data_IF_394375899194
#
_entry.id   IF_394375899194
#
_cell.length_a   1.000
_cell.length_b   1.000
_cell.length_c   1.000
_cell.angle_alpha   90.00
_cell.angle_beta   90.00
_cell.angle_gamma   90.00
#
_symmetry.space_group_name_H-M   'P 1'
#
loop_
_entity.id
_entity.type
_entity.pdbx_description
1 polymer ?
#
# COMPACT_ATOMS: atom_id res chain seq x y z
N UNK A 1 21.74 -10.70 -17.34
CA UNK A 1 21.18 -9.27 -17.36
C UNK A 1 22.47 -8.45 -17.07
N UNK A 2 22.74 -7.64 -18.16
CA UNK A 2 22.06 -6.38 -18.29
C UNK A 2 22.36 -5.59 -19.99
N UNK A 3 22.83 -5.83 -21.08
CA UNK A 3 22.99 -4.78 -21.89
C UNK A 3 21.51 -4.11 -22.14
N UNK A 4 20.68 -4.58 -21.66
CA UNK A 4 19.55 -3.74 -21.96
C UNK A 4 19.12 -2.86 -20.88
N UNK A 5 19.39 -3.02 -19.84
CA UNK A 5 19.42 -2.07 -18.62
C UNK A 5 20.30 -0.93 -18.40
N UNK A 6 21.57 -0.85 -18.58
CA UNK A 6 22.29 -0.39 -19.28
C UNK A 6 21.90 0.92 -20.09
N UNK A 7 21.95 0.35 -21.76
CA UNK A 7 20.89 0.91 -22.64
C UNK A 7 19.35 1.94 -22.48
N UNK A 8 18.72 1.02 -21.36
CA UNK A 8 17.67 2.01 -20.79
C UNK A 8 18.21 2.92 -19.88
N UNK A 9 18.92 2.74 -19.09
CA UNK A 9 19.75 3.93 -18.30
C UNK A 9 19.79 4.76 -18.67
N UNK A 10 21.21 4.79 -19.72
CA UNK A 10 21.74 5.97 -20.61
C UNK A 10 20.41 6.42 -21.53
N UNK A 11 19.25 5.78 -21.65
CA UNK A 11 18.00 6.37 -22.73
C UNK A 11 17.50 7.46 -21.43
N UNK A 12 16.94 6.99 -20.32
CA UNK A 12 16.32 7.47 -19.56
C UNK A 12 17.42 9.00 -18.96
N UNK A 13 18.77 8.88 -18.81
CA UNK A 13 19.88 9.51 -18.41
C UNK A 13 19.56 10.79 -19.50
N UNK A 14 19.75 10.16 -21.03
CA UNK A 14 19.65 11.43 -21.89
C UNK A 14 18.61 11.85 -22.41
N UNK A 15 16.95 11.28 -21.82
CA UNK A 15 15.89 12.39 -21.81
C UNK A 15 15.57 13.60 -20.57
N UNK A 16 15.67 13.05 -19.63
CA UNK A 16 15.88 13.97 -18.83
C UNK A 16 17.55 14.80 -19.02
N UNK A 17 18.58 14.98 -19.15
CA UNK A 17 19.40 16.16 -19.50
C UNK A 17 18.99 16.73 -20.99
N UNK A 18 18.20 16.21 -22.07
CA UNK A 18 17.30 16.68 -22.98
C UNK A 18 16.20 17.85 -22.62
N UNK A 19 15.57 17.46 -21.69
CA UNK A 19 14.65 18.34 -20.82
C UNK A 19 15.13 19.08 -20.61
N UNK A 20 16.41 19.34 -19.83
CA UNK A 20 17.35 20.46 -19.06
C UNK A 20 17.86 21.43 -19.93
N UNK A 21 18.56 20.58 -20.92
CA UNK A 21 18.43 21.85 -22.11
C UNK A 21 17.87 22.46 -22.79
N UNK A 22 16.37 21.96 -22.44
CA UNK A 22 15.33 22.42 -23.21
C UNK A 22 14.57 23.69 -22.58
N UNK A 23 14.77 23.59 -20.89
CA UNK A 23 14.31 24.20 -20.07
C UNK A 23 15.40 25.53 -19.93
N UNK A 24 16.51 25.03 -20.18
CA UNK A 24 17.48 25.95 -20.07
C UNK A 24 17.78 26.87 -21.03
N UNK A 25 18.00 26.88 -22.56
CA UNK A 25 17.25 27.19 -24.00
C UNK A 25 16.15 27.78 -24.28
N UNK A 26 14.77 27.11 -23.54
CA UNK A 26 13.96 27.73 -24.12
C UNK A 26 12.84 28.81 -23.49
N UNK A 27 13.24 28.45 -22.28
CA UNK A 27 12.88 29.09 -21.52
C UNK A 27 13.62 30.56 -20.32
N UNK A 28 14.73 30.41 -20.84
CA UNK A 28 15.82 31.37 -20.47
C UNK A 28 16.16 31.63 -19.01
N UNK A 29 16.07 30.05 -18.21
CA UNK A 29 15.57 30.07 -17.08
C UNK A 29 17.44 29.64 -16.27
N UNK A 30 17.81 31.16 -15.78
CA UNK A 30 19.31 30.66 -16.34
C UNK A 30 19.57 30.00 -14.49
N UNK A 31 18.23 29.70 -13.66
CA UNK A 31 18.10 29.23 -12.33
C UNK A 31 17.88 27.72 -12.85
N UNK A 32 17.39 27.00 -13.97
CA UNK A 32 17.48 25.57 -13.87
C UNK A 32 18.96 25.42 -14.05
N UNK A 33 19.96 24.30 -13.41
CA UNK A 33 21.22 23.85 -13.88
C UNK A 33 20.97 22.38 -12.34
N UNK A 34 22.02 21.76 -13.20
CA UNK A 34 22.50 20.40 -12.86
C UNK A 34 23.08 20.48 -11.47
N UNK A 35 22.19 19.33 -10.46
CA UNK A 35 22.08 19.61 -9.09
C UNK A 35 23.58 18.73 -8.82
N UNK A 36 24.71 19.09 -9.26
CA UNK A 36 26.23 19.15 -9.74
C UNK A 36 27.07 18.93 -8.23
N UNK A 37 26.77 19.79 -7.28
CA UNK A 37 27.11 19.44 -6.16
C UNK A 37 26.12 18.61 -5.15
N UNK A 38 25.36 18.10 -5.16
CA UNK A 38 24.08 17.34 -4.04
C UNK A 38 24.73 16.13 -4.38
N UNK A 39 25.38 15.22 -5.58
CA UNK A 39 24.90 14.26 -6.23
C UNK A 39 26.52 13.90 -6.61
N UNK A 40 27.53 13.33 -5.44
CA UNK A 40 28.75 13.58 -6.12
C UNK A 40 29.62 11.96 -6.57
N UNK A 41 28.17 11.20 -6.88
CA UNK A 41 28.53 10.41 -7.83
C UNK A 41 29.34 10.52 -9.39
N UNK A 42 30.36 10.39 -9.45
CA UNK A 42 30.87 10.60 -11.28
C UNK A 42 30.45 9.96 -11.96
N UNK A 43 29.46 10.46 -13.13
CA UNK A 43 29.10 9.56 -14.38
C UNK A 43 30.61 8.80 -15.04
N UNK A 44 30.15 8.20 -15.98
CA UNK A 44 31.47 7.86 -16.93
C UNK A 44 32.79 8.66 -17.47
N UNK A 45 31.96 10.21 -17.53
CA UNK A 45 32.89 11.41 -17.45
C UNK A 45 33.81 11.41 -16.52
N UNK A 46 33.90 10.85 -14.98
CA UNK A 46 34.39 11.45 -13.91
C UNK A 46 34.13 12.50 -13.34
N UNK A 47 32.94 12.93 -13.89
CA UNK A 47 32.39 14.20 -13.01
C UNK A 47 30.83 14.14 -13.11
N UNK A 48 30.48 14.72 -11.68
CA UNK A 48 29.04 14.43 -11.51
C UNK A 48 27.95 14.98 -12.84
N UNK A 49 27.03 14.37 -13.15
CA UNK A 49 26.00 14.63 -14.13
C UNK A 49 24.78 15.25 -13.32
N UNK A 50 24.90 15.66 -11.76
CA UNK A 50 23.62 16.17 -11.21
C UNK A 50 22.39 15.62 -11.64
N UNK A 51 22.74 14.31 -11.68
CA UNK A 51 21.43 13.26 -11.88
C UNK A 51 21.38 12.58 -10.80
N UNK A 52 19.74 12.08 -10.03
CA UNK A 52 19.44 10.94 -8.81
C UNK A 52 20.22 9.56 -9.03
N UNK A 53 21.21 9.31 -8.16
CA UNK A 53 21.93 8.18 -7.81
C UNK A 53 20.96 7.36 -8.19
N UNK A 54 19.98 6.87 -8.17
CA UNK A 54 18.91 5.92 -8.16
C UNK A 54 17.89 6.63 -9.13
N UNK A 55 17.64 5.66 -10.48
CA UNK A 55 16.27 5.82 -10.79
C UNK A 55 15.35 5.96 -10.19
N UNK A 56 14.32 6.43 -10.77
CA UNK A 56 12.69 5.66 -9.80
C UNK A 56 12.35 5.18 -10.52
N UNK A 57 12.46 3.71 -9.95
CA UNK A 57 11.58 2.43 -10.76
C UNK A 57 9.90 2.73 -10.63
N UNK A 58 9.22 2.94 -11.62
CA UNK A 58 7.55 3.04 -11.61
C UNK A 58 7.11 1.37 -11.53
N UNK A 59 8.11 0.39 -12.40
CA UNK A 59 7.18 -0.97 -12.55
C UNK A 59 8.85 -2.13 -12.37
N UNK A 60 8.05 -3.23 -11.28
CA UNK A 60 8.83 -4.08 -11.29
C UNK A 60 8.68 -5.56 -11.49
N UNK A 61 9.49 -6.80 -11.47
CA UNK A 61 8.94 -8.10 -11.81
C UNK A 61 8.39 -8.29 -10.15
N UNK A 62 7.12 -9.19 -10.67
CA UNK A 62 6.38 -9.15 -9.53
C UNK A 62 6.39 -10.38 -9.44
N UNK A 63 5.73 -11.23 -8.02
CA UNK A 63 5.55 -12.01 -7.94
C UNK A 63 4.73 -13.23 -8.50
N UNK A 64 4.02 -14.28 -8.30
CA UNK A 64 3.14 -14.78 -8.11
C UNK A 64 3.26 -15.20 -6.73
N UNK A 65 2.38 -14.36 -5.92
CA UNK A 65 1.81 -15.06 -4.43
C UNK A 65 1.15 -16.29 -4.21
N UNK A 66 0.93 -16.26 -3.01
CA UNK A 66 -0.24 -17.14 -2.67
C UNK A 66 -1.24 -16.43 -3.17
N UNK A 67 -1.98 -15.17 -3.12
CA UNK A 67 -3.01 -14.55 -3.57
C UNK A 67 -2.42 -13.24 -4.24
N UNK A 68 -2.92 -12.91 -5.14
CA UNK A 68 -3.37 -11.57 -6.23
C UNK A 68 -4.32 -11.20 -6.11
N UNK A 69 -3.77 -9.96 -5.58
CA UNK A 69 -5.00 -8.55 -5.80
C UNK A 69 -5.10 -8.32 -6.84
N UNK A 70 -6.80 -8.52 -7.07
CA UNK A 70 -7.00 -8.20 -8.34
C UNK A 70 -7.91 -6.70 -8.06
N UNK A 71 -8.09 -6.07 -9.45
CA UNK A 71 -9.00 -5.05 -9.74
C UNK A 71 -10.25 -5.34 -8.81
N UNK A 72 -10.93 -6.62 -9.17
CA UNK A 72 -12.28 -7.04 -8.92
C UNK A 72 -11.95 -6.67 -7.24
N UNK A 73 -11.23 -7.08 -6.29
CA UNK A 73 -10.90 -7.01 -5.22
C UNK A 73 -11.16 -5.91 -4.77
N UNK A 74 -10.85 -4.80 -5.47
CA UNK A 74 -10.50 -3.76 -4.82
C UNK A 74 -11.36 -2.47 -5.20
N UNK A 75 -12.50 -2.76 -6.26
CA UNK A 75 -13.58 -2.42 -6.49
C UNK A 75 -14.46 -2.96 -6.01
N UNK A 76 -14.84 -4.13 -5.15
CA UNK A 76 -15.80 -4.91 -4.31
C UNK A 76 -15.14 -5.10 -3.16
N UNK A 77 -14.11 -4.58 -2.35
CA UNK A 77 -13.39 -4.54 -1.47
C UNK A 77 -13.99 -5.37 -0.42
N UNK A 78 -15.58 -4.78 -0.11
CA UNK A 78 -16.39 -5.46 1.33
C UNK A 78 -16.89 -6.87 0.71
N UNK A 79 -17.03 -6.97 -0.28
CA UNK A 79 -17.42 -8.35 -0.82
C UNK A 79 -16.44 -9.53 -1.19
N UNK A 80 -14.90 -9.06 -1.21
CA UNK A 80 -13.73 -9.96 -1.50
C UNK A 80 -13.39 -9.92 -0.36
N UNK A 81 -13.09 -11.90 -0.31
CA UNK A 81 -12.42 -12.53 0.33
C UNK A 81 -11.14 -12.40 0.97
N UNK A 82 -10.73 -11.32 0.30
CA UNK A 82 -8.95 -10.81 0.97
C UNK A 82 -9.36 -9.95 1.77
N UNK A 83 -10.29 -9.66 1.86
CA UNK A 83 -10.34 -8.16 2.56
C UNK A 83 -9.94 -8.29 4.23
N UNK A 84 -10.49 -9.53 4.68
CA UNK A 84 -10.14 -9.67 6.16
C UNK A 84 -8.47 -9.72 6.40
N UNK A 85 -7.99 -10.20 5.60
CA UNK A 85 -6.33 -10.41 5.38
C UNK A 85 -5.60 -9.38 4.99
N UNK A 86 -6.38 -8.37 5.25
CA UNK A 86 -5.51 -6.80 4.92
C UNK A 86 -4.33 -6.54 6.02
N UNK A 87 -2.95 -6.20 5.91
CA UNK A 87 -2.25 -5.67 6.75
C UNK A 87 -1.55 -4.10 5.81
N UNK A 88 -1.97 -3.47 5.38
CA UNK A 88 -2.15 -1.85 4.96
C UNK A 88 -3.49 -1.69 3.44
N UNK A 89 -3.52 -0.16 4.12
CA UNK A 89 -4.58 0.28 3.25
C UNK A 89 -3.66 1.30 1.87
N UNK A 90 -4.30 0.99 0.62
CA UNK A 90 -4.50 2.09 -0.09
C UNK A 90 -5.26 2.98 -0.61
N UNK A 91 -5.05 3.93 -0.51
CA UNK A 91 -5.83 5.32 -1.22
C UNK A 91 -5.34 5.84 -2.50
N UNK A 92 -5.18 5.77 -3.45
CA UNK A 92 -4.97 6.06 -4.53
C UNK A 92 -5.70 5.64 -5.75
N UNK A 93 -6.40 6.82 -6.39
CA UNK A 93 -7.16 5.69 -7.92
C UNK A 93 -6.44 5.21 -8.50
N UNK A 94 -6.56 4.53 -9.53
CA UNK A 94 -5.77 3.96 -10.68
C UNK A 94 -5.13 4.35 -11.72
N UNK A 95 -3.49 5.04 -11.32
CA UNK A 95 -2.76 5.43 -12.30
C UNK A 95 -1.68 4.77 -13.44
N UNK A 96 -2.35 5.06 -14.64
CA UNK A 96 -1.54 4.50 -15.64
C UNK A 96 -1.36 5.40 -16.52
N UNK A 97 -0.24 5.68 -17.17
CA UNK A 97 0.35 6.34 -17.76
C UNK A 97 1.16 6.05 -18.93
N UNK A 98 0.49 6.18 -20.45
CA UNK A 98 1.10 5.36 -21.48
C UNK A 98 1.05 6.36 -22.43
N UNK A 99 1.66 7.35 -22.12
CA UNK A 99 2.18 9.01 -22.98
C UNK A 99 3.27 8.18 -24.26
N UNK A 100 3.96 7.60 -23.74
CA UNK A 100 5.03 7.31 -24.97
C UNK A 100 4.50 6.65 -26.08
N UNK A 101 3.25 6.07 -26.30
CA UNK A 101 2.57 5.32 -27.60
C UNK A 101 1.15 6.90 -28.02
N UNK A 102 1.64 7.39 -28.90
CA UNK A 102 0.34 8.16 -29.36
C UNK A 102 -0.65 7.65 -29.99
N UNK A 103 -0.40 6.33 -30.41
CA UNK A 103 -2.07 5.40 -30.62
C UNK A 103 -2.77 4.31 -29.38
N UNK A 104 -2.11 4.79 -28.35
CA UNK A 104 -2.06 4.27 -26.82
C UNK A 104 -3.33 5.26 -26.54
N UNK A 105 -4.82 4.68 -26.47
CA UNK A 105 -6.05 5.64 -25.68
C UNK A 105 -5.88 6.06 -24.40
N UNK A 106 -6.36 6.92 -24.00
CA UNK A 106 -6.28 7.30 -22.24
C UNK A 106 -7.34 6.22 -21.94
N UNK A 107 -6.73 5.34 -21.05
CA UNK A 107 -7.68 4.20 -19.82
C UNK A 107 -8.33 5.01 -18.93
N UNK A 108 -9.88 5.30 -19.28
CA UNK A 108 -10.25 5.61 -17.85
C UNK A 108 -10.90 4.29 -16.90
N UNK A 109 -10.24 5.05 -15.90
CA UNK A 109 -10.05 4.12 -14.80
C UNK A 109 -11.96 4.20 -14.25
N UNK A 110 -11.96 3.57 -13.70
CA UNK A 110 -13.73 3.26 -12.34
C UNK A 110 -12.75 3.45 -11.06
N UNK A 111 -13.61 4.95 -10.93
CA UNK A 111 -12.82 5.55 -9.20
C UNK A 111 -12.95 4.21 -8.48
N UNK A 112 -12.01 3.98 -7.57
CA UNK A 112 -11.47 2.82 -6.68
C UNK A 112 -11.41 3.64 -5.16
N UNK A 113 -12.16 3.36 -4.13
CA UNK A 113 -12.38 3.50 -3.10
C UNK A 113 -11.09 2.95 -2.43
N UNK A 114 -10.64 3.36 -0.79
CA UNK A 114 -9.91 2.88 -0.50
C UNK A 114 -9.72 1.35 -0.04
N UNK A 115 -8.20 0.32 -0.42
CA UNK A 115 -8.71 -1.09 -0.66
C UNK A 115 -7.58 -1.22 0.99
N UNK A 116 -7.77 -2.65 0.88
CA UNK A 116 -6.90 -3.44 1.68
C UNK A 116 -5.96 -4.14 1.19
N UNK A 117 -4.64 -4.32 1.48
CA UNK A 117 -3.90 -4.98 1.25
C UNK A 117 -3.73 -6.58 1.52
N UNK A 118 -3.84 -7.92 1.33
CA UNK A 118 -3.89 -8.76 1.84
C UNK A 118 -2.46 -9.34 2.02
N UNK A 119 -2.03 -9.92 3.52
CA UNK A 119 -0.47 -10.72 3.61
C UNK A 119 -0.13 -11.53 2.62
N UNK A 120 -1.01 -11.95 2.56
CA UNK A 120 -0.88 -13.78 0.93
C UNK A 120 -0.30 -13.03 -0.06
N UNK A 121 -0.14 -11.53 -0.70
CA UNK A 121 0.58 -10.94 -1.71
C UNK A 121 1.74 -11.01 -1.27
N UNK A 122 2.31 -10.78 -0.41
CA UNK A 122 3.86 -11.09 -0.13
C UNK A 122 4.57 -11.99 0.16
N UNK A 123 4.08 -13.31 0.20
CA UNK A 123 4.23 -14.63 -0.18
C UNK A 123 4.53 -15.05 -1.65
N UNK A 124 5.67 -15.74 -2.08
CA UNK A 124 5.49 -16.18 -3.09
C UNK A 124 4.86 -17.30 -2.90
N UNK A 125 4.19 -18.25 -4.21
CA UNK A 125 3.63 -19.66 -4.29
C UNK A 125 4.55 -20.63 -4.08
N UNK A 126 5.99 -20.37 -4.55
CA UNK A 126 7.05 -21.57 -4.57
C UNK A 126 8.10 -21.25 -4.04
N UNK A 127 7.97 -19.93 -2.92
CA UNK A 127 9.11 -20.10 -2.08
C UNK A 127 8.86 -20.16 -0.54
N UNK A 128 9.60 -20.70 0.29
CA UNK A 128 9.06 -20.68 1.77
C UNK A 128 10.13 -19.60 2.28
N UNK A 129 10.55 -19.06 3.51
CA UNK A 129 11.27 -18.26 4.37
C UNK A 129 11.68 -16.80 3.30
N UNK A 130 10.60 -16.58 2.28
CA UNK A 130 10.89 -14.85 1.88
C UNK A 130 9.87 -14.21 2.08
N UNK A 131 10.02 -12.87 2.12
CA UNK A 131 8.67 -11.56 1.81
C UNK A 131 8.86 -10.62 0.92
N UNK A 132 8.25 -10.92 0.26
CA UNK A 132 8.57 -9.80 -0.73
C UNK A 132 7.42 -8.65 -0.76
N UNK A 133 8.28 -7.69 -0.56
CA UNK A 133 7.67 -6.14 -0.02
C UNK A 133 7.72 -5.15 -1.91
N UNK A 134 6.96 -3.56 -1.86
CA UNK A 134 6.94 -3.31 -2.58
C UNK A 134 6.28 -3.73 -3.91
N UNK A 135 7.03 -3.00 -4.95
CA UNK A 135 6.39 -3.15 -6.81
C UNK A 135 6.57 -4.44 -7.01
N UNK A 136 7.06 -5.70 -5.95
CA UNK A 136 7.19 -6.86 -6.64
C UNK A 136 6.20 -7.38 -6.00
N UNK A 137 5.23 -6.91 -5.10
CA UNK A 137 4.34 -7.51 -4.51
C UNK A 137 3.33 -8.23 -5.65
N UNK A 138 2.50 -9.06 -4.87
CA UNK A 138 1.55 -9.96 -5.85
C UNK A 138 0.31 -9.20 -6.21
N UNK A 139 0.16 -8.36 -7.38
CA UNK A 139 -1.00 -7.63 -7.87
C UNK A 139 -1.08 -7.81 -9.18
N UNK A 140 -2.25 -7.22 -9.91
CA UNK A 140 -2.40 -7.31 -11.37
C UNK A 140 -1.64 -5.95 -11.47
N UNK A 141 -1.36 -5.67 -12.58
CA UNK A 141 -0.96 -4.93 -13.78
C UNK A 141 -1.37 -3.28 -13.24
N UNK A 142 -3.19 -3.88 -13.19
CA UNK A 142 -4.02 -2.58 -12.59
C UNK A 142 -3.78 -1.59 -11.26
N UNK A 143 -3.88 -2.60 -10.39
CA UNK A 143 -3.73 -2.78 -9.17
C UNK A 143 -2.40 -2.49 -8.54
N UNK A 144 -1.45 -2.62 -9.37
CA UNK A 144 0.19 -1.96 -9.15
C UNK A 144 -0.21 -0.38 -9.37
N UNK A 145 -0.48 0.21 -10.37
CA UNK A 145 -0.75 1.53 -10.17
C UNK A 145 -0.98 2.36 -9.14
N UNK A 146 -1.43 2.01 -7.82
CA UNK A 146 -2.28 2.67 -6.70
C UNK A 146 -1.47 1.80 -5.67
N UNK A 147 -1.00 0.35 -5.51
CA UNK A 147 -0.18 0.16 -4.49
C UNK A 147 1.19 0.28 -4.70
N UNK A 148 1.86 0.82 -5.59
CA UNK A 148 3.81 1.38 -5.74
C UNK A 148 3.66 2.70 -5.00
N UNK A 149 2.65 3.17 -4.15
CA UNK A 149 2.69 4.51 -3.85
C UNK A 149 3.78 4.40 -2.27
N UNK A 150 4.36 5.56 -2.17
CA UNK A 150 5.24 5.23 -0.84
C UNK A 150 4.92 5.38 0.09
N UNK A 151 3.53 5.66 0.30
CA UNK A 151 2.82 5.61 2.01
C UNK A 151 2.24 4.22 1.94
N UNK A 152 2.03 3.19 0.93
CA UNK A 152 1.68 1.38 0.69
C UNK A 152 3.21 1.31 1.20
N UNK A 153 3.94 1.44 0.04
CA UNK A 153 4.97 0.86 0.39
C UNK A 153 5.90 0.73 2.01
N UNK A 154 6.02 2.11 2.68
CA UNK A 154 5.99 1.86 3.94
C UNK A 154 5.31 1.37 5.23
N UNK A 155 4.14 0.96 4.65
CA UNK A 155 3.18 -0.45 5.36
C UNK A 155 3.21 -1.10 4.97
N UNK A 156 3.84 -1.55 4.06
CA UNK A 156 4.34 -3.17 3.81
C UNK A 156 5.51 -3.03 4.31
N UNK A 157 6.40 -2.39 4.53
CA UNK A 157 7.85 -2.25 5.22
C UNK A 157 7.60 -2.88 6.28
N UNK A 158 6.81 -1.62 7.16
CA UNK A 158 5.96 -2.26 8.08
C UNK A 158 5.64 -3.74 9.08
N UNK A 159 4.65 -4.20 8.16
CA UNK A 159 4.14 -5.28 8.20
C UNK A 159 5.02 -6.25 8.18
N UNK A 160 5.79 -6.62 6.82
CA UNK A 160 7.21 -7.48 6.53
C UNK A 160 8.26 -7.49 7.84
N UNK A 161 8.50 -6.49 8.71
CA UNK A 161 9.54 -6.50 9.68
C UNK A 161 8.49 -6.94 11.08
N UNK A 162 7.60 -7.29 11.12
CA UNK A 162 6.78 -7.68 12.18
C UNK A 162 6.42 -9.38 11.70
N UNK A 163 6.21 -9.56 10.55
CA UNK A 163 5.92 -10.17 10.54
C UNK A 163 7.25 -11.96 10.41
N UNK A 164 8.47 -11.15 10.37
CA UNK A 164 9.73 -11.28 10.35
C UNK A 164 10.17 -11.69 11.43
N UNK A 165 9.77 -10.95 12.10
CA UNK A 165 10.27 -11.07 13.74
C UNK A 165 9.48 -12.59 14.46
N UNK A 166 8.05 -12.15 13.96
CA UNK A 166 7.43 -13.29 14.51
C UNK A 166 7.48 -14.60 14.08
N UNK A 167 8.00 -14.47 12.73
CA UNK A 167 8.20 -15.98 12.16
C UNK A 167 9.35 -16.55 12.68
N UNK A 168 10.74 -15.70 13.20
CA UNK A 168 11.68 -16.00 13.44
C UNK A 168 11.15 -16.72 14.81
N UNK A 169 10.76 -15.85 15.61
CA UNK A 169 10.82 -16.15 17.18
C UNK A 169 10.08 -17.07 17.40
N UNK A 170 8.63 -17.41 16.16
CA UNK A 170 7.80 -18.85 16.68
C UNK A 170 9.00 -20.00 15.92
N UNK A 171 9.96 -19.35 15.45
CA UNK A 171 11.07 -20.50 13.86
C UNK A 171 9.65 -21.49 13.68
N UNK A 172 8.46 -20.37 12.77
CA UNK A 172 8.10 -20.97 11.86
C UNK A 172 8.46 -20.13 10.53
N UNK A 173 7.94 -20.57 9.32
CA UNK A 173 8.15 -19.45 8.04
C UNK A 173 6.91 -18.34 8.12
N UNK A 174 7.05 -17.54 7.27
CA UNK A 174 6.55 -16.32 7.12
C UNK A 174 5.17 -16.74 6.82
N UNK A 175 5.04 -17.94 5.93
CA UNK A 175 3.67 -18.47 5.08
C UNK A 175 2.48 -18.86 6.35
N UNK A 176 3.26 -19.22 7.65
CA UNK A 176 2.42 -19.97 9.03
C UNK A 176 2.15 -19.20 10.06
N UNK A 177 2.37 -17.84 9.99
CA UNK A 177 2.47 -16.88 11.05
C UNK A 177 0.80 -16.31 11.22
N UNK A 178 0.23 -16.37 12.48
CA UNK A 178 -0.77 -15.93 12.93
C UNK A 178 -1.27 -14.71 12.31
N UNK A 179 -2.61 -14.52 10.94
CA UNK A 179 -2.62 -13.37 10.16
C UNK A 179 -3.25 -12.02 11.51
N UNK A 180 -3.92 -12.55 12.23
CA UNK A 180 -4.76 -11.77 13.26
C UNK A 180 -3.71 -11.13 14.42
N UNK A 181 -2.96 -12.32 14.60
CA UNK A 181 -1.92 -11.49 16.05
C UNK A 181 -0.47 -10.60 14.77
N UNK A 182 -0.89 -10.33 13.91
CA UNK A 182 0.24 -9.24 13.22
C UNK A 182 -0.79 -8.35 12.75
N UNK A 183 -1.92 -8.53 12.50
CA UNK A 183 -2.75 -7.14 12.60
C UNK A 183 -3.16 -6.73 13.78
N UNK A 184 -3.27 -7.49 15.00
CA UNK A 184 -3.32 -6.71 16.38
C UNK A 184 -1.77 -6.23 16.91
N UNK A 185 -0.91 -6.78 16.17
CA UNK A 185 0.71 -5.98 16.78
C UNK A 185 0.66 -4.61 15.89
N UNK A 186 0.07 -4.92 14.52
CA UNK A 186 0.75 -3.41 13.81
C UNK A 186 -0.71 -2.30 14.49
N UNK A 187 -1.85 -2.82 14.54
CA UNK A 187 -2.77 -1.34 15.28
C UNK A 187 -1.94 -1.40 16.71
N UNK A 188 -1.45 -1.86 17.38
CA UNK A 188 -0.95 -1.70 18.82
C UNK A 188 -0.02 -0.55 18.12
N UNK A 189 1.34 -0.91 17.27
CA UNK A 189 1.82 0.15 16.65
C UNK A 189 1.39 1.47 15.79
N UNK A 190 -0.32 1.60 16.03
CA UNK A 190 -0.65 2.86 15.16
C UNK A 190 -0.68 2.57 13.35
N UNK A 191 -0.96 1.70 13.23
CA UNK A 191 -0.87 1.49 11.78
C UNK A 191 -2.29 1.37 11.43
N UNK A 192 -3.07 1.68 10.04
CA UNK A 192 -4.15 1.31 10.12
C UNK A 192 -4.16 -0.34 9.10
N UNK A 193 -5.31 -0.18 9.32
CA UNK A 193 -5.68 -2.37 8.36
C UNK A 193 -7.21 -1.25 7.65
N UNK A 194 -7.71 -0.81 8.19
CA UNK A 194 -8.90 -0.14 6.79
C UNK A 194 -9.23 1.80 7.30
N UNK A 195 -9.55 1.99 6.16
CA UNK A 195 -9.71 3.78 6.08
C UNK A 195 -11.08 4.15 6.69
N UNK A 196 -10.77 4.66 8.46
CA UNK A 196 -11.58 4.92 9.34
C UNK A 196 -11.30 6.63 9.43
N UNK A 197 -11.95 7.42 8.74
CA UNK A 197 -11.50 8.84 8.74
C UNK A 197 -12.29 9.50 9.88
N UNK A 198 -13.15 9.03 10.59
CA UNK A 198 -14.13 9.57 11.98
C UNK A 198 -13.50 8.76 13.45
N UNK A 199 -12.44 8.08 12.86
CA UNK A 199 -11.86 7.36 14.34
C UNK A 199 -10.38 7.69 14.18
N UNK A 200 -10.02 8.25 14.89
CA UNK A 200 -8.40 8.86 15.22
C UNK A 200 -7.88 7.78 15.86
N UNK A 201 -6.04 7.63 16.19
CA UNK A 201 -5.48 6.82 16.50
C UNK A 201 -5.20 6.83 18.27
N UNK A 202 -5.81 7.97 18.62
CA UNK A 202 -5.83 8.28 20.06
C UNK A 202 -7.40 7.91 20.52
N UNK A 203 -8.44 7.50 19.85
CA UNK A 203 -9.79 6.82 20.11
C UNK A 203 -9.44 5.58 20.81
N UNK A 204 -10.00 5.34 21.93
CA UNK A 204 -9.66 4.45 22.78
C UNK A 204 -10.37 2.67 22.67
N UNK A 205 -11.18 3.37 21.84
CA UNK A 205 -11.64 2.22 20.56
C UNK A 205 -10.80 1.98 19.18
N UNK A 206 -10.48 2.72 18.64
CA UNK A 206 -9.36 2.48 17.11
C UNK A 206 -9.32 0.82 16.56
N UNK A 207 -8.72 0.68 17.94
CA UNK A 207 -8.18 -0.91 17.48
C UNK A 207 -9.40 -2.17 17.31
N UNK A 208 -10.31 -1.90 18.34
CA UNK A 208 -11.41 -2.46 18.08
C UNK A 208 -12.62 -1.99 16.80
N UNK A 209 -12.92 -1.33 16.54
CA UNK A 209 -12.95 -0.57 15.64
C UNK A 209 -12.58 -1.06 14.27
N UNK A 210 -11.51 -0.62 14.15
CA UNK A 210 -10.36 -1.36 13.28
C UNK A 210 -10.52 -2.79 13.16
N UNK A 211 -10.97 -3.49 13.92
CA UNK A 211 -10.71 -5.15 13.93
C UNK A 211 -12.12 -5.48 13.65
N UNK A 212 -13.32 -4.93 14.11
CA UNK A 212 -14.60 -4.93 13.48
C UNK A 212 -15.03 -4.82 12.14
N UNK A 213 -14.10 -3.52 11.50
CA UNK A 213 -14.65 -3.14 10.22
C UNK A 213 -13.61 -4.37 9.26
N UNK A 214 -12.46 -4.64 9.50
CA UNK A 214 -12.04 -5.61 8.82
C UNK A 214 -12.35 -7.38 8.85
N UNK A 215 -13.32 -7.31 10.22
CA UNK A 215 -13.94 -8.82 10.04
C UNK A 215 -15.56 -8.61 9.58
N UNK A 216 -15.67 -7.46 9.22
CA UNK A 216 -17.01 -7.46 8.58
C UNK A 216 -17.96 -7.44 9.28
N UNK A 217 -17.90 -6.81 10.86
CA UNK A 217 -18.77 -7.17 11.99
C UNK A 217 -19.51 -5.57 11.41
N UNK A 218 -18.57 -4.74 11.51
CA UNK A 218 -18.83 -3.24 10.52
C UNK A 218 -18.13 -2.67 9.14
N UNK A 219 -19.42 -2.80 8.41
CA UNK A 219 -19.27 -2.17 7.28
C UNK A 219 -19.15 -0.39 7.22
N UNK A 220 -17.76 0.19 6.45
CA UNK A 220 -18.24 1.33 6.08
C UNK A 220 -19.24 2.18 5.76
N UNK A 221 -19.38 3.52 5.69
CA UNK A 221 -19.74 4.05 4.81
C UNK A 221 -18.70 4.77 4.00
N UNK A 222 -18.85 4.07 2.95
CA UNK A 222 -17.51 4.84 1.82
C UNK A 222 -17.74 6.22 1.08
N UNK A 223 -17.31 7.14 1.09
CA UNK A 223 -17.23 8.45 -0.24
C UNK A 223 -16.21 8.58 -0.92
N UNK A 224 -16.37 8.77 -2.36
CA UNK A 224 -14.93 8.80 -2.81
C UNK A 224 -15.50 10.31 -3.44
N UNK A 225 -14.48 11.39 -4.10
CA UNK A 225 -14.88 12.32 -4.42
C UNK A 225 -13.63 12.94 -5.45
N UNK A 226 -13.22 12.77 -6.58
CA UNK A 226 -11.90 12.99 -6.94
C UNK A 226 -10.89 12.33 -6.58
N UNK A 227 -9.97 12.45 -5.81
CA UNK A 227 -8.68 12.23 -5.54
C UNK A 227 -8.90 12.15 -4.23
N UNK A 228 -9.94 11.83 -3.37
CA UNK A 228 -9.99 11.65 -1.90
C UNK A 228 -11.10 10.77 -1.51
N UNK A 229 -10.54 9.60 -0.92
CA UNK A 229 -11.42 8.79 -0.68
C UNK A 229 -11.51 8.94 0.81
N UNK A 230 -12.97 8.21 1.71
CA UNK A 230 -13.15 8.49 2.75
C UNK A 230 -14.42 7.92 3.49
N UNK A 231 -13.48 6.66 4.25
CA UNK A 231 -14.16 5.68 4.94
C UNK A 231 -14.74 6.52 6.45
N UNK A 232 -16.01 6.13 6.67
CA UNK A 232 -17.19 6.39 8.34
C UNK A 232 -17.23 5.03 8.95
N UNK A 233 -16.60 4.89 9.78
CA UNK A 233 -16.82 3.80 10.53
C UNK A 233 -18.51 3.98 11.65
N UNK A 234 -18.75 5.55 11.40
CA UNK A 234 -19.88 5.60 12.51
C UNK A 234 -20.38 5.26 13.86
N UNK A 235 -18.96 5.49 14.26
CA UNK A 235 -19.36 4.40 15.76
C UNK A 235 -20.03 4.66 16.56
N UNK A 236 -20.88 5.38 16.97
CA UNK A 236 -21.59 5.81 17.81
C UNK A 236 -23.22 5.73 17.63
N UNK A 237 -23.36 5.25 15.98
CA UNK A 237 -24.33 5.20 15.41
C UNK A 237 -25.07 3.43 15.38
N UNK A 238 -26.27 4.03 15.88
CA UNK A 238 -26.96 2.46 16.25
C UNK A 238 -27.20 1.24 15.10
N UNK A 239 -27.44 0.03 15.99
CA UNK A 239 -27.32 -1.38 15.23
C UNK A 239 -27.71 -2.22 15.56
N UNK A 240 -28.05 -3.42 15.29
CA UNK A 240 -28.98 -4.35 15.59
C UNK A 240 -27.60 -5.60 15.69
N UNK A 241 -27.28 -6.30 17.08
CA UNK A 241 -26.22 -6.83 17.55
C UNK A 241 -26.27 -8.16 18.28
N UNK A 242 -26.45 -8.81 18.01
CA UNK A 242 -27.10 -10.34 18.57
C UNK A 242 -28.11 -9.87 19.29
N UNK A 243 -29.20 -9.62 18.55
CA UNK A 243 -30.42 -9.19 19.06
C UNK A 243 -30.92 -8.58 19.57
N UNK A 244 -29.31 -7.29 20.18
CA UNK A 244 -29.90 -6.29 20.96
C UNK A 244 -29.65 -5.19 19.83
N UNK A 245 -29.89 -3.71 20.30
CA UNK A 245 -29.73 -2.56 19.53
C UNK A 245 -28.62 -1.41 20.74
N UNK A 246 -27.59 -1.85 20.21
CA UNK A 246 -26.67 -0.79 20.62
C UNK A 246 -26.01 -0.24 19.73
N UNK A 247 -24.71 0.67 19.64
CA UNK A 247 -24.01 1.61 19.64
C UNK A 247 -22.85 0.35 18.14
N UNK A 248 -22.54 1.37 17.33
CA UNK A 248 -21.81 0.22 16.76
C UNK A 248 -20.34 -0.01 17.35
N UNK A 249 -20.00 0.83 18.20
CA UNK A 249 -19.15 1.19 18.75
C UNK A 249 -18.45 -0.19 20.19
N UNK A 250 -19.86 -0.36 20.71
CA UNK A 250 -20.56 -0.99 21.46
C UNK A 250 -20.03 -2.61 20.75
N UNK A 251 -20.67 -2.84 19.92
CA UNK A 251 -20.44 -3.88 19.23
C UNK A 251 -19.32 -3.87 18.73
N UNK A 252 -18.16 -3.76 18.23
CA UNK A 252 -16.79 -3.31 18.09
C UNK A 252 -16.24 -3.91 19.00
N UNK A 253 -16.75 -3.51 20.51
CA UNK A 253 -15.64 -4.04 21.69
C UNK A 253 -16.19 -5.55 22.17
N UNK A 254 -17.59 -5.74 21.98
CA UNK A 254 -18.07 -6.81 22.40
C UNK A 254 -17.11 -8.24 21.24
N UNK A 255 -17.18 -7.67 20.28
CA UNK A 255 -16.32 -8.53 18.95
C UNK A 255 -15.06 -8.51 19.55
N UNK A 256 -14.55 -7.19 19.65
CA UNK A 256 -12.55 -7.43 20.37
C UNK A 256 -12.73 -8.47 21.80
N UNK A 257 -13.59 -8.05 22.67
CA UNK A 257 -13.21 -8.90 24.15
C UNK A 257 -13.54 -10.64 23.36
N UNK A 258 -14.38 -11.16 22.75
CA UNK A 258 -14.54 -12.49 22.26
C UNK A 258 -13.67 -12.98 21.61
N UNK A 259 -13.14 -12.27 20.36
CA UNK A 259 -12.02 -12.86 19.58
C UNK A 259 -10.60 -12.25 19.81
N UNK A 260 -10.19 -11.72 20.77
CA UNK A 260 -9.05 -11.22 20.97
C UNK A 260 -8.41 -10.60 22.38
N UNK A 261 -9.78 -10.50 23.19
CA UNK A 261 -10.17 -10.69 25.19
C UNK A 261 -8.10 -10.24 25.54
N UNK A 262 -8.07 -9.13 25.76
CA UNK A 262 -7.53 -8.25 26.97
C UNK A 262 -8.80 -8.83 28.16
N UNK A 263 -8.58 -9.88 29.04
CA UNK A 263 -8.96 -10.01 30.50
C UNK A 263 -9.89 -8.67 30.63
N UNK A 264 -11.23 -8.58 31.16
CA UNK A 264 -11.57 -7.50 31.82
C UNK A 264 -10.98 -7.59 33.43
N UNK A 265 -10.61 -6.29 33.58
CA UNK A 265 -10.13 -5.73 35.16
C UNK A 265 -8.64 -6.28 35.36
N UNK A 266 -7.85 -4.84 35.50
CA UNK A 266 -7.42 -4.80 36.74
C UNK A 266 -7.84 -3.46 36.95
#
# INVERSE_FOLDING_TARGET
>A
PSVDRELLWQKARKKTQRLVHLLQSSLQSGSIVFAEDEYLEKGNSGKSDGLALIPYIREARRIFGIETLTLNDVLKADESPLFEYSIAVGDYPLDHHREQDPECKEIQFPPIQAFGIPYQTLLPRNVEQVLVIEKSISVSGLVNGATRLQPVVMQLGHCAGIAAAMAVQEKISPSKINIKALQYSLLQQNAYLVPTHDVSIDDPDFIPIQLAVLNKVLLLHRLSENWVNKGFAEPDKDIEYEGERITRREAARRFFASKYGIPKNK
#
